data_IF_401689248297
#
_entry.id   IF_401689248297
#
_cell.length_a   1.000
_cell.length_b   1.000
_cell.length_c   1.000
_cell.angle_alpha   90.00
_cell.angle_beta   90.00
_cell.angle_gamma   90.00
#
_symmetry.space_group_name_H-M   'P 1'
#
loop_
_entity.id
_entity.type
_entity.pdbx_description
1 polymer ?
#
# COMPACT_ATOMS: atom_id res chain seq x y z
N UNK A 1 -5.20 -2.19 -22.88
CA UNK A 1 -5.20 -0.59 -22.65
C UNK A 1 -6.33 -0.85 -21.63
N UNK A 2 -5.96 0.24 -20.00
CA UNK A 2 -6.55 0.19 -19.24
C UNK A 2 -7.45 1.51 -19.10
N UNK A 3 -8.63 2.10 -18.07
CA UNK A 3 -9.10 3.47 -18.67
C UNK A 3 -8.58 3.99 -17.33
N UNK A 4 -8.54 3.95 -16.10
CA UNK A 4 -7.83 4.36 -14.80
C UNK A 4 -7.07 3.90 -14.47
N UNK A 5 -6.21 2.81 -14.44
CA UNK A 5 -5.12 2.03 -13.53
C UNK A 5 -4.68 0.92 -14.86
N UNK A 6 -3.26 1.12 -14.27
CA UNK A 6 -2.42 -0.08 -15.02
C UNK A 6 -1.20 0.08 -14.36
N UNK A 7 0.12 -0.65 -14.68
CA UNK A 7 1.17 -1.32 -14.21
C UNK A 7 2.21 -0.57 -13.67
N UNK A 8 1.92 0.89 -14.31
CA UNK A 8 2.66 1.96 -13.75
C UNK A 8 2.14 2.62 -12.48
N UNK A 9 1.13 2.26 -12.39
CA UNK A 9 0.02 3.39 -11.17
C UNK A 9 0.96 3.17 -9.81
N UNK A 10 1.28 4.43 -9.43
CA UNK A 10 1.74 3.92 -7.57
C UNK A 10 0.54 4.16 -6.86
N UNK A 11 0.30 3.44 -6.03
CA UNK A 11 -0.42 3.08 -4.76
C UNK A 11 -0.15 3.25 -4.08
N UNK A 12 -0.92 3.91 -2.98
CA UNK A 12 -0.68 4.21 -1.36
C UNK A 12 -2.32 3.09 -0.92
N UNK A 13 -1.84 3.10 0.50
CA UNK A 13 -2.89 2.74 1.22
C UNK A 13 -3.14 3.13 2.59
N UNK A 14 -4.04 3.98 2.60
CA UNK A 14 -4.64 4.78 3.90
C UNK A 14 -5.24 3.41 5.22
N UNK A 15 -4.84 3.27 6.24
CA UNK A 15 -4.97 2.25 7.29
C UNK A 15 -4.41 1.27 7.01
N UNK A 16 -3.26 1.19 6.75
CA UNK A 16 -2.50 -0.17 5.80
C UNK A 16 -2.14 -1.22 6.88
N UNK A 17 -1.95 -0.46 8.29
CA UNK A 17 -1.82 -1.35 9.50
C UNK A 17 -2.98 -1.81 10.01
N UNK A 18 -4.12 -1.76 9.69
CA UNK A 18 -5.15 -2.32 10.59
C UNK A 18 -5.41 -4.08 9.35
N UNK A 19 -6.31 -4.61 10.02
CA UNK A 19 -6.51 -5.92 9.71
C UNK A 19 -6.65 -5.94 8.19
N UNK A 20 -7.74 -5.51 7.41
CA UNK A 20 -8.04 -5.15 6.42
C UNK A 20 -6.83 -4.39 5.32
N UNK A 21 -6.32 -4.02 5.21
CA UNK A 21 -5.60 -2.82 4.91
C UNK A 21 -4.40 -4.14 4.44
N UNK A 22 -3.72 -4.31 5.70
CA UNK A 22 -2.68 -5.24 5.79
C UNK A 22 -2.61 -6.61 4.67
N UNK A 23 -4.14 -7.06 4.48
CA UNK A 23 -4.43 -8.19 3.83
C UNK A 23 -4.22 -8.23 2.78
N UNK A 24 -5.52 -6.90 2.10
CA UNK A 24 -5.25 -6.14 0.89
C UNK A 24 -4.12 -5.95 -0.20
N UNK A 25 -3.67 -5.00 1.18
CA UNK A 25 -1.96 -4.37 0.76
C UNK A 25 -0.98 -5.49 -0.10
N UNK A 26 -1.04 -6.57 0.75
CA UNK A 26 -0.44 -7.85 0.51
C UNK A 26 -0.61 -8.66 -0.53
N UNK A 27 -2.24 -8.84 -0.71
CA UNK A 27 -2.58 -9.55 -1.84
C UNK A 27 -1.86 -8.53 -3.13
N UNK A 28 -2.16 -7.09 -3.44
CA UNK A 28 -2.38 -6.45 -4.22
C UNK A 28 -0.69 -6.37 -4.52
N UNK A 29 0.61 -6.53 -3.55
CA UNK A 29 1.79 -6.44 -4.07
C UNK A 29 1.97 -8.06 -4.17
N UNK A 30 1.44 -9.09 -4.27
CA UNK A 30 1.38 -10.23 -4.50
C UNK A 30 1.01 -10.30 -6.41
N UNK A 31 -0.03 -9.18 -6.48
CA UNK A 31 -0.60 -9.63 -7.90
C UNK A 31 -0.26 -8.51 -8.79
N UNK A 32 1.24 -7.60 -8.27
CA UNK A 32 1.88 -7.27 -9.27
C UNK A 32 1.60 -5.67 -9.07
N UNK A 33 0.52 -5.52 -7.89
CA UNK A 33 0.59 -4.23 -7.68
C UNK A 33 1.40 -3.59 -7.45
N UNK A 34 1.70 -1.79 -8.15
CA UNK A 34 2.54 -0.74 -7.56
C UNK A 34 2.46 -0.07 -6.32
N UNK A 35 2.60 -0.81 -4.99
CA UNK A 35 1.75 -0.49 -3.42
C UNK A 35 3.86 0.08 -2.88
N UNK A 36 3.27 1.98 -2.94
CA UNK A 36 4.78 2.63 -2.50
C UNK A 36 4.67 3.09 -1.55
N UNK A 37 3.28 3.28 -0.65
CA UNK A 37 3.71 3.84 0.72
C UNK A 37 1.90 3.05 1.57
N UNK A 38 2.16 3.31 2.58
CA UNK A 38 0.78 3.10 3.55
C UNK A 38 1.30 4.28 4.46
N UNK A 39 -0.01 4.65 4.92
CA UNK A 39 -0.47 5.86 5.80
C UNK A 39 -1.12 5.35 7.07
N UNK A 40 -0.81 5.87 8.24
CA UNK A 40 -0.80 5.39 9.85
C UNK A 40 -0.70 6.58 10.90
N UNK A 41 -1.95 7.00 11.51
CA UNK A 41 -1.31 7.88 12.79
C UNK A 41 -0.47 7.25 13.53
N UNK A 42 0.47 8.14 13.83
CA UNK A 42 1.67 7.88 14.64
C UNK A 42 2.19 6.82 14.07
N UNK A 43 1.99 6.25 13.15
CA UNK A 43 3.38 5.17 12.39
C UNK A 43 4.21 5.73 11.19
N UNK A 44 4.07 6.86 11.31
CA UNK A 44 5.22 7.66 10.10
C UNK A 44 6.88 6.57 10.70
N UNK A 45 7.72 6.62 9.43
CA UNK A 45 9.01 6.22 9.71
C UNK A 45 8.99 4.84 9.76
N UNK A 46 7.97 3.91 9.95
CA UNK A 46 8.15 2.61 10.11
C UNK A 46 8.12 1.87 8.86
N UNK A 47 8.09 0.62 8.99
CA UNK A 47 7.67 -0.24 7.50
C UNK A 47 6.80 -1.38 8.01
N UNK A 48 5.75 -1.52 6.88
CA UNK A 48 4.63 -2.25 6.69
C UNK A 48 4.83 -3.42 5.74
N UNK A 49 5.17 -4.97 5.70
CA UNK A 49 5.15 -5.67 4.26
C UNK A 49 6.42 -4.98 3.48
N UNK A 50 7.37 -4.29 4.40
CA UNK A 50 8.45 -3.60 3.34
C UNK A 50 8.44 -2.17 2.22
N UNK A 51 7.08 -2.15 2.42
CA UNK A 51 6.56 -0.60 2.23
C UNK A 51 6.84 0.56 3.56
N UNK A 52 7.34 1.30 2.75
CA UNK A 52 7.35 2.36 4.20
C UNK A 52 5.70 3.13 4.23
N UNK A 53 6.02 3.25 5.74
CA UNK A 53 4.58 4.56 6.22
C UNK A 53 5.14 5.83 6.42
N UNK A 54 3.78 6.73 6.57
CA UNK A 54 3.62 8.13 6.57
C UNK A 54 2.61 8.26 7.44
N UNK A 55 2.99 9.42 8.44
CA UNK A 55 1.58 10.18 9.23
C UNK A 55 1.08 11.27 8.26
#
# INVERSE_FOLDING_TARGET
>A
MSILVNKDTKIITQGMTGKTGTFHTEKCAEYGSKMVAGVGPGKGGQKHLNIPLYD
#
